data_IF_396567220807
#
_entry.id   IF_396567220807
#
_cell.length_a   1.000
_cell.length_b   1.000
_cell.length_c   1.000
_cell.angle_alpha   90.00
_cell.angle_beta   90.00
_cell.angle_gamma   90.00
#
_symmetry.space_group_name_H-M   'P 1'
#
loop_
_entity.id
_entity.type
_entity.pdbx_description
1 polymer ?
#
# COMPACT_ATOMS: atom_id res chain seq x y z
N UNK A 1 -31.03 -27.29 -55.63
CA UNK A 1 -29.51 -27.76 -55.37
C UNK A 1 -29.08 -27.84 -53.86
N UNK A 2 -29.33 -29.22 -53.58
CA UNK A 2 -29.14 -29.58 -52.07
C UNK A 2 -27.86 -28.84 -51.90
N UNK A 3 -26.51 -29.36 -52.21
CA UNK A 3 -25.12 -28.92 -53.05
C UNK A 3 -24.69 -27.81 -52.48
N UNK A 4 -25.52 -26.57 -52.95
CA UNK A 4 -25.55 -24.84 -52.91
C UNK A 4 -26.07 -24.58 -51.64
N UNK A 5 -26.81 -25.20 -50.72
CA UNK A 5 -26.81 -24.52 -49.62
C UNK A 5 -26.45 -25.47 -48.03
N UNK A 6 -26.60 -26.73 -48.51
CA UNK A 6 -25.56 -27.93 -47.47
C UNK A 6 -24.10 -27.57 -47.13
N UNK A 7 -23.46 -27.53 -48.22
CA UNK A 7 -22.31 -27.30 -47.98
C UNK A 7 -21.42 -25.83 -47.36
N UNK A 8 -22.07 -24.73 -47.86
CA UNK A 8 -21.62 -23.76 -47.14
C UNK A 8 -22.21 -23.75 -45.59
N UNK A 9 -23.10 -23.94 -45.19
CA UNK A 9 -23.73 -24.44 -43.66
C UNK A 9 -22.81 -25.41 -42.93
N UNK A 10 -22.28 -26.67 -43.65
CA UNK A 10 -21.15 -27.29 -42.73
C UNK A 10 -20.29 -26.99 -42.69
N UNK A 11 -19.76 -26.32 -43.87
CA UNK A 11 -18.13 -25.28 -43.69
C UNK A 11 -18.75 -24.36 -42.95
N UNK A 12 -19.16 -23.53 -42.62
CA UNK A 12 -19.67 -22.78 -41.54
C UNK A 12 -19.54 -22.90 -40.00
N UNK A 13 -20.36 -24.56 -40.02
CA UNK A 13 -20.52 -24.80 -38.85
C UNK A 13 -18.96 -25.89 -38.19
N UNK A 14 -18.23 -26.27 -38.99
CA UNK A 14 -16.98 -26.63 -38.84
C UNK A 14 -16.07 -25.37 -38.22
N UNK A 15 -16.20 -24.08 -39.06
CA UNK A 15 -15.70 -22.60 -38.36
C UNK A 15 -15.80 -22.48 -36.99
N UNK A 16 -17.36 -22.67 -36.90
CA UNK A 16 -18.10 -22.26 -35.46
C UNK A 16 -17.50 -23.36 -33.99
N UNK A 17 -16.98 -24.83 -34.87
CA UNK A 17 -16.21 -25.56 -33.47
C UNK A 17 -14.70 -25.45 -33.53
N UNK A 18 -13.92 -24.87 -34.64
CA UNK A 18 -12.72 -24.52 -34.39
C UNK A 18 -12.81 -23.18 -33.37
N UNK A 19 -13.74 -22.46 -33.51
CA UNK A 19 -13.69 -20.86 -32.89
C UNK A 19 -14.18 -21.65 -31.25
N UNK A 20 -15.29 -22.03 -30.87
CA UNK A 20 -15.47 -22.75 -29.50
C UNK A 20 -14.45 -23.66 -29.21
N UNK A 21 -13.30 -24.13 -30.16
CA UNK A 21 -12.21 -24.77 -29.48
C UNK A 21 -11.30 -23.77 -28.82
N UNK A 22 -10.99 -22.06 -29.15
CA UNK A 22 -10.36 -21.58 -28.39
C UNK A 22 -9.72 -21.20 -30.02
N UNK A 23 -9.77 -21.71 -31.36
CA UNK A 23 -8.86 -21.60 -32.50
C UNK A 23 -9.86 -19.99 -32.82
N UNK A 24 -9.40 -18.96 -33.05
CA UNK A 24 -9.88 -17.32 -33.74
C UNK A 24 -9.43 -17.30 -35.09
N UNK A 25 -8.78 -18.23 -35.34
CA UNK A 25 -8.13 -17.54 -36.76
C UNK A 25 -8.92 -18.21 -37.38
N UNK A 26 -10.36 -18.61 -37.85
CA UNK A 26 -11.11 -19.47 -38.45
C UNK A 26 -12.42 -18.91 -39.11
N UNK A 27 -11.71 -17.44 -39.90
CA UNK A 27 -12.78 -16.97 -40.70
C UNK A 27 -12.85 -17.77 -42.02
N UNK A 28 -14.55 -17.41 -42.15
CA UNK A 28 -14.79 -18.31 -43.55
C UNK A 28 -14.79 -16.78 -44.57
N UNK A 29 -14.26 -17.25 -45.78
CA UNK A 29 -14.16 -16.68 -47.01
C UNK A 29 -15.39 -17.19 -48.10
N UNK A 30 -16.28 -16.16 -48.17
CA UNK A 30 -17.46 -16.14 -48.99
C UNK A 30 -17.76 -14.81 -49.70
N UNK A 31 -17.91 -14.98 -51.06
CA UNK A 31 -18.33 -13.91 -52.02
C UNK A 31 -19.62 -13.94 -51.70
N UNK A 32 -20.82 -14.72 -51.25
CA UNK A 32 -21.71 -15.13 -51.52
C UNK A 32 -23.40 -13.17 -50.86
N UNK A 33 -23.83 -13.24 -51.81
CA UNK A 33 -24.88 -11.89 -51.02
C UNK A 33 -26.12 -12.43 -51.12
N UNK A 34 -26.32 -13.86 -50.57
CA UNK A 34 -27.77 -14.52 -49.77
C UNK A 34 -27.56 -14.08 -48.24
N UNK A 35 -28.81 -15.09 -47.91
CA UNK A 35 -28.82 -15.20 -46.17
C UNK A 35 -27.59 -16.05 -45.62
N UNK A 36 -26.97 -16.83 -46.24
CA UNK A 36 -26.00 -17.52 -46.04
C UNK A 36 -24.63 -16.41 -45.84
N UNK A 37 -24.66 -15.95 -46.93
CA UNK A 37 -23.37 -14.87 -46.98
C UNK A 37 -23.49 -13.54 -45.53
N UNK A 38 -24.88 -13.72 -45.10
CA UNK A 38 -24.78 -12.71 -43.82
C UNK A 38 -24.23 -13.51 -42.67
N UNK A 39 -24.95 -15.34 -42.58
CA UNK A 39 -24.40 -15.66 -41.40
C UNK A 39 -22.78 -15.68 -41.37
N UNK A 40 -22.41 -16.00 -42.99
CA UNK A 40 -20.86 -16.19 -42.34
C UNK A 40 -20.35 -14.44 -42.58
N UNK A 41 -20.96 -13.26 -42.65
CA UNK A 41 -20.40 -12.01 -42.52
C UNK A 41 -20.76 -11.91 -40.76
N UNK A 42 -22.12 -12.39 -40.62
CA UNK A 42 -22.09 -12.21 -38.87
C UNK A 42 -21.47 -13.29 -38.18
N UNK A 43 -20.71 -14.12 -38.19
CA UNK A 43 -19.68 -15.04 -37.56
C UNK A 43 -18.60 -14.44 -37.91
N UNK A 44 -17.79 -13.63 -38.54
CA UNK A 44 -16.76 -13.26 -38.96
C UNK A 44 -16.49 -12.30 -37.85
N UNK A 45 -17.99 -11.53 -38.39
CA UNK A 45 -17.31 -10.45 -37.73
C UNK A 45 -17.28 -10.34 -35.76
N UNK A 46 -17.99 -11.33 -35.50
CA UNK A 46 -18.52 -11.96 -33.42
C UNK A 46 -17.01 -12.49 -33.40
N UNK A 47 -16.26 -12.94 -34.65
CA UNK A 47 -14.50 -13.69 -34.11
C UNK A 47 -13.97 -12.40 -33.78
N UNK A 48 -14.17 -11.18 -34.72
CA UNK A 48 -13.29 -10.00 -34.99
C UNK A 48 -13.65 -9.70 -33.34
N UNK A 49 -14.97 -8.96 -33.39
CA UNK A 49 -14.99 -8.84 -31.65
C UNK A 49 -14.56 -9.26 -30.68
N UNK A 50 -14.91 -10.97 -30.62
CA UNK A 50 -14.24 -11.57 -29.53
C UNK A 50 -12.14 -11.44 -29.33
N UNK A 51 -11.93 -11.74 -30.67
CA UNK A 51 -10.37 -11.13 -30.76
C UNK A 51 -9.90 -10.06 -29.71
N UNK A 52 -10.49 -8.96 -30.52
CA UNK A 52 -10.70 -7.18 -29.88
C UNK A 52 -10.91 -7.51 -28.80
N UNK A 53 -11.90 -7.77 -27.62
CA UNK A 53 -12.37 -8.51 -26.40
C UNK A 53 -11.38 -8.60 -25.15
N UNK A 54 -10.45 -9.98 -25.99
CA UNK A 54 -9.44 -10.48 -25.60
C UNK A 54 -8.07 -9.67 -25.68
N UNK A 55 -7.67 -9.07 -26.43
CA UNK A 55 -6.59 -8.53 -26.63
C UNK A 55 -6.69 -7.29 -25.60
N UNK A 56 -8.08 -6.37 -25.70
CA UNK A 56 -8.56 -5.69 -24.45
C UNK A 56 -8.53 -5.91 -22.85
N UNK A 57 -8.98 -7.23 -22.63
CA UNK A 57 -8.82 -8.25 -21.62
C UNK A 57 -7.69 -8.19 -21.07
N UNK A 58 -6.37 -8.43 -21.49
CA UNK A 58 -4.90 -8.84 -21.51
C UNK A 58 -4.40 -7.71 -21.95
N UNK A 59 -4.70 -6.55 -21.96
CA UNK A 59 -3.91 -5.08 -21.79
C UNK A 59 -4.35 -4.66 -20.35
N UNK A 60 -5.27 -5.23 -19.77
CA UNK A 60 -6.42 -4.48 -18.49
C UNK A 60 -5.25 -5.03 -17.59
N UNK A 61 -5.31 -6.43 -17.60
CA UNK A 61 -4.80 -7.63 -16.81
C UNK A 61 -3.48 -6.95 -16.41
N UNK A 62 -2.38 -6.62 -17.78
CA UNK A 62 -1.05 -6.32 -17.63
C UNK A 62 -1.14 -4.95 -17.18
N UNK A 63 -1.79 -4.19 -17.37
CA UNK A 63 -1.65 -2.94 -16.93
C UNK A 63 -2.28 -2.88 -14.84
N UNK A 64 -2.85 -3.98 -14.72
CA UNK A 64 -3.75 -3.69 -13.18
C UNK A 64 -1.98 -4.80 -12.54
N UNK A 65 -1.53 -5.47 -12.93
CA UNK A 65 -0.31 -6.13 -12.84
C UNK A 65 0.79 -5.17 -12.59
N UNK A 66 0.97 -4.51 -13.71
CA UNK A 66 2.42 -3.46 -13.16
C UNK A 66 2.01 -2.02 -12.63
N UNK A 67 0.47 -1.93 -12.34
CA UNK A 67 0.40 -1.00 -11.17
C UNK A 67 0.05 -2.16 -9.81
N UNK A 68 0.01 -2.83 -9.37
CA UNK A 68 0.05 -3.79 -8.38
C UNK A 68 1.49 -3.54 -8.03
N UNK A 69 2.76 -4.23 -9.10
CA UNK A 69 3.60 -4.06 -8.81
C UNK A 69 4.59 -2.56 -8.45
N UNK A 70 4.27 -1.56 -9.45
CA UNK A 70 4.41 -0.65 -9.05
C UNK A 70 3.84 0.42 -7.19
N UNK A 71 3.10 -0.24 -7.01
CA UNK A 71 2.15 0.26 -5.41
C UNK A 71 3.06 -0.88 -4.45
N UNK A 72 3.64 -1.91 -4.87
CA UNK A 72 4.51 -2.66 -3.81
C UNK A 72 5.70 -2.15 -3.39
N UNK A 73 6.39 -1.65 -5.08
CA UNK A 73 7.78 -1.01 -4.76
C UNK A 73 7.60 0.23 -3.89
N UNK A 74 6.64 1.41 -4.31
CA UNK A 74 6.44 1.99 -3.57
C UNK A 74 5.97 2.35 -2.30
N UNK A 75 5.99 1.20 -1.80
CA UNK A 75 6.36 0.98 0.08
C UNK A 75 7.38 0.65 0.45
N UNK A 76 8.40 0.45 -0.29
CA UNK A 76 9.97 0.60 0.24
C UNK A 76 9.91 1.75 -0.24
N UNK A 77 10.72 2.66 0.79
CA UNK A 77 11.48 4.04 0.81
C UNK A 77 12.73 3.87 0.35
N UNK A 78 13.23 3.95 -0.56
CA UNK A 78 14.71 3.80 -1.34
C UNK A 78 15.45 4.88 -0.53
N UNK A 79 15.29 6.25 -0.23
CA UNK A 79 16.17 6.31 1.07
C UNK A 79 16.62 5.88 2.03
N UNK A 80 15.14 5.26 3.07
CA UNK A 80 15.63 3.99 4.33
C UNK A 80 16.85 3.06 3.95
N UNK A 81 16.58 2.36 2.93
CA UNK A 81 17.12 1.56 2.37
C UNK A 81 18.73 1.93 2.14
N UNK A 82 18.62 2.80 1.55
CA UNK A 82 20.38 3.52 1.37
C UNK A 82 21.03 4.18 2.65
N UNK A 83 20.07 4.55 3.49
CA UNK A 83 20.55 4.97 4.67
C UNK A 83 20.82 4.24 6.03
N UNK A 84 20.12 2.40 5.61
CA UNK A 84 20.40 1.91 6.54
C UNK A 84 21.57 0.78 6.09
N UNK A 85 21.57 0.95 4.90
CA UNK A 85 22.85 0.36 4.74
C UNK A 85 24.60 0.99 4.69
N UNK A 86 23.78 2.54 4.45
CA UNK A 86 25.56 3.42 5.04
C UNK A 86 26.18 3.33 6.72
N UNK A 87 24.69 2.83 7.29
CA UNK A 87 24.80 2.79 8.65
C UNK A 87 25.42 1.34 8.88
N UNK A 88 25.29 0.31 8.21
CA UNK A 88 25.92 -0.83 8.51
C UNK A 88 27.15 -0.65 7.62
N UNK A 89 27.49 -0.21 7.26
CA UNK A 89 29.31 0.52 7.00
C UNK A 89 29.81 0.76 7.85
N UNK A 90 29.16 1.94 8.37
CA UNK A 90 29.56 3.25 9.34
C UNK A 90 30.01 2.22 10.64
N UNK A 91 29.00 1.03 11.18
CA UNK A 91 29.25 0.08 11.97
C UNK A 91 30.19 -0.98 11.56
N UNK A 92 30.53 -1.69 10.24
CA UNK A 92 31.62 -2.58 9.75
C UNK A 92 33.25 -1.60 9.94
N UNK A 93 32.89 -0.07 9.68
CA UNK A 93 34.24 0.45 10.15
C UNK A 93 35.02 0.73 11.25
N UNK A 94 33.95 0.85 11.97
CA UNK A 94 33.64 0.53 13.72
C UNK A 94 34.04 -0.98 14.61
N UNK A 95 34.13 -2.09 13.66
CA UNK A 95 34.55 -3.43 14.02
C UNK A 95 33.06 -3.85 14.89
N UNK A 96 31.88 -3.24 15.02
CA UNK A 96 30.72 -3.24 15.58
C UNK A 96 30.26 -4.67 15.11
N UNK A 97 30.52 -5.67 14.99
CA UNK A 97 29.77 -6.59 14.38
C UNK A 97 28.40 -7.35 15.08
N UNK A 98 28.22 -7.39 16.39
CA UNK A 98 27.07 -7.50 16.71
C UNK A 98 26.10 -6.71 16.26
N UNK A 99 26.33 -5.36 16.30
CA UNK A 99 25.33 -4.16 15.66
C UNK A 99 24.72 -4.17 14.53
N UNK A 100 25.92 -4.52 13.58
CA UNK A 100 25.87 -4.94 12.35
C UNK A 100 24.61 -5.80 11.74
N UNK A 101 25.05 -6.60 12.83
CA UNK A 101 23.87 -8.55 12.49
C UNK A 101 22.78 -7.97 13.08
N UNK A 102 22.31 -7.41 14.23
CA UNK A 102 20.79 -6.34 14.70
C UNK A 102 20.29 -5.85 13.38
N UNK A 103 21.08 -4.98 13.23
CA UNK A 103 20.51 -3.54 12.17
C UNK A 103 19.94 -4.61 10.64
N UNK A 104 21.01 -5.68 10.43
CA UNK A 104 20.93 -6.54 8.80
C UNK A 104 19.41 -7.35 9.41
N UNK A 105 19.27 -7.87 10.41
CA UNK A 105 18.32 -8.83 10.80
C UNK A 105 16.93 -7.89 10.70
N UNK A 106 16.72 -7.10 11.09
CA UNK A 106 15.74 -5.75 10.95
C UNK A 106 15.49 -5.23 9.61
N UNK A 107 16.34 -5.07 8.84
CA UNK A 107 16.38 -4.47 7.80
C UNK A 107 15.93 -5.32 6.98
N UNK A 108 16.19 -6.81 7.35
CA UNK A 108 15.74 -7.78 6.49
C UNK A 108 14.33 -8.49 6.72
N UNK A 109 13.79 -8.07 7.87
CA UNK A 109 12.24 -8.59 8.72
C UNK A 109 11.56 -7.65 8.27
N UNK A 110 11.77 -6.24 7.98
CA UNK A 110 11.29 -5.16 7.03
C UNK A 110 10.77 -5.08 5.83
N UNK A 111 12.01 -5.87 5.46
CA UNK A 111 12.10 -6.40 3.47
C UNK A 111 10.83 -7.22 3.24
N UNK A 112 11.26 -8.38 3.77
CA UNK A 112 10.21 -9.59 3.88
C UNK A 112 8.70 -9.59 4.33
N UNK A 113 8.48 -8.57 5.31
CA UNK A 113 7.07 -8.09 5.20
C UNK A 113 6.43 -7.24 4.18
N UNK A 114 7.35 -6.33 3.73
CA UNK A 114 6.48 -5.45 2.80
C UNK A 114 6.94 -6.00 1.09
N UNK A 115 7.75 -7.12 1.27
CA UNK A 115 7.75 -8.14 -0.09
C UNK A 115 6.92 -9.38 -0.13
N UNK A 116 6.06 -9.15 0.59
CA UNK A 116 4.79 -10.40 0.36
C UNK A 116 3.72 -10.54 -0.36
N UNK A 117 4.07 -11.00 -1.69
CA UNK A 117 3.78 -10.86 -2.75
C UNK A 117 2.38 -11.59 -3.26
N UNK A 118 2.07 -12.66 -2.06
CA UNK A 118 1.06 -13.56 -2.00
C UNK A 118 -0.23 -12.88 -0.79
N UNK A 119 0.22 -11.54 -0.48
CA UNK A 119 -0.73 -11.27 0.65
C UNK A 119 -1.69 -10.19 0.11
N UNK A 120 -2.55 -10.08 -0.78
CA UNK A 120 -3.50 -9.54 -0.72
C UNK A 120 -4.22 -8.24 -0.04
N UNK A 121 -3.83 -9.13 1.34
CA UNK A 121 -4.21 -8.32 2.84
C UNK A 121 -4.16 -6.60 2.86
N UNK A 122 -5.62 -6.27 2.93
CA UNK A 122 -5.18 -4.92 2.89
C UNK A 122 -4.75 -4.56 4.54
N UNK A 123 -5.39 -5.72 5.26
CA UNK A 123 -5.20 -5.12 6.79
C UNK A 123 -4.17 -6.17 7.47
N UNK A 124 -3.85 -6.06 8.56
CA UNK A 124 -2.50 -6.76 9.12
C UNK A 124 -3.10 -6.72 11.06
N UNK A 125 -2.37 -7.58 11.48
CA UNK A 125 -2.60 -7.66 13.13
C UNK A 125 -1.97 -6.30 14.05
N UNK A 126 -2.31 -6.06 14.88
CA UNK A 126 -1.63 -4.91 15.96
C UNK A 126 -0.29 -5.47 16.07
N UNK A 127 -0.18 -6.80 16.49
CA UNK A 127 0.51 -7.74 16.89
C UNK A 127 2.04 -7.68 16.07
N UNK A 128 1.67 -8.01 14.47
CA UNK A 128 2.63 -8.02 13.38
C UNK A 128 3.04 -6.46 13.53
N UNK A 129 2.01 -5.23 13.36
CA UNK A 129 2.53 -3.88 12.79
C UNK A 129 3.32 -3.78 14.02
N UNK A 130 3.33 -3.66 15.51
CA UNK A 130 3.92 -3.86 16.55
C UNK A 130 5.37 -4.11 16.63
N UNK A 131 5.75 -5.29 15.73
CA UNK A 131 6.81 -6.18 15.44
C UNK A 131 7.76 -5.54 14.49
N UNK A 132 6.78 -5.04 13.06
CA UNK A 132 7.48 -4.29 12.08
C UNK A 132 8.34 -3.01 12.84
N UNK A 133 7.19 -2.13 13.25
CA UNK A 133 7.47 -1.28 14.00
C UNK A 133 9.02 -0.75 15.19
N UNK A 134 8.87 -1.90 15.74
CA UNK A 134 9.84 -2.12 16.38
C UNK A 134 11.82 -2.17 15.90
N UNK A 135 11.44 -3.22 14.58
CA UNK A 135 12.47 -3.24 14.03
C UNK A 135 12.32 -2.24 13.35
N UNK A 136 11.82 -1.11 12.85
CA UNK A 136 12.08 0.22 12.08
C UNK A 136 13.03 0.92 13.54
N UNK A 137 12.63 0.93 14.67
CA UNK A 137 12.85 1.88 16.01
C UNK A 137 14.50 1.33 16.23
N UNK A 138 14.80 -0.41 15.95
CA UNK A 138 16.44 -0.91 15.93
C UNK A 138 16.92 0.20 15.35
N UNK A 139 16.92 -0.31 13.86
CA UNK A 139 17.74 0.75 12.81
C UNK A 139 17.54 2.20 13.03
N UNK A 140 16.88 2.84 13.54
CA UNK A 140 16.79 4.58 13.65
C UNK A 140 17.51 4.33 14.89
N UNK A 141 17.73 3.83 15.79
CA UNK A 141 18.78 3.82 17.15
C UNK A 141 19.72 4.04 16.69
N UNK A 142 20.82 3.21 16.02
CA UNK A 142 21.57 3.10 15.10
C UNK A 142 22.14 4.00 14.74
N UNK A 143 21.10 4.55 13.84
CA UNK A 143 21.55 5.91 12.79
C UNK A 143 21.41 6.75 13.55
N UNK A 144 20.87 7.48 14.65
CA UNK A 144 20.62 8.69 15.34
C UNK A 144 20.83 8.33 16.48
N UNK A 145 21.73 8.89 17.46
CA UNK A 145 22.29 8.82 18.97
C UNK A 145 21.25 8.94 19.82
N UNK A 146 21.18 9.09 20.90
CA UNK A 146 20.13 9.70 22.19
C UNK A 146 19.57 8.85 22.42
N UNK A 147 18.89 9.20 23.72
CA UNK A 147 17.87 9.04 24.68
C UNK A 147 16.04 8.49 24.43
N UNK A 148 16.33 7.92 23.26
CA UNK A 148 14.81 8.10 22.65
C UNK A 148 14.29 6.70 23.29
N UNK A 149 13.06 6.88 24.03
CA UNK A 149 11.96 5.69 24.57
C UNK A 149 10.70 5.64 23.72
N UNK A 150 10.59 4.20 23.73
CA UNK A 150 9.00 4.06 23.02
C UNK A 150 8.39 2.56 24.00
N UNK A 151 6.95 3.15 24.49
CA UNK A 151 6.13 2.40 25.15
C UNK A 151 5.19 2.22 24.65
N UNK A 152 4.65 0.85 24.56
CA UNK A 152 3.63 0.55 24.21
C UNK A 152 2.21 0.08 25.31
N UNK A 153 1.33 1.02 25.15
CA UNK A 153 0.14 0.50 25.99
C UNK A 153 -1.00 -0.06 25.02
N UNK A 154 -0.93 -1.23 24.80
CA UNK A 154 -1.95 -2.19 23.79
C UNK A 154 -2.47 -3.63 25.28
N UNK A 155 -3.48 -3.61 25.39
CA UNK A 155 -4.40 -5.09 26.05
C UNK A 155 -3.97 -6.00 25.10
N UNK A 156 -3.67 -6.97 25.78
CA UNK A 156 -3.21 -8.36 25.32
C UNK A 156 -4.30 -8.88 24.11
N UNK A 157 -5.76 -8.48 24.38
CA UNK A 157 -6.72 -9.14 23.91
C UNK A 157 -7.13 -8.42 22.37
N UNK A 158 -6.46 -7.13 22.71
CA UNK A 158 -6.28 -6.49 21.15
C UNK A 158 -5.62 -6.69 19.92
N UNK A 159 -4.03 -7.25 20.62
CA UNK A 159 -2.95 -7.39 19.26
C UNK A 159 -3.36 -8.50 18.46
N UNK A 160 -4.49 -9.12 18.20
CA UNK A 160 -4.64 -10.09 17.32
C UNK A 160 -5.80 -9.53 16.09
N UNK A 161 -6.49 -8.35 16.43
CA UNK A 161 -7.08 -7.04 16.14
C UNK A 161 -6.42 -7.03 14.60
N UNK A 162 -7.36 -6.75 13.61
CA UNK A 162 -6.77 -6.41 12.21
C UNK A 162 -7.04 -4.72 12.34
N UNK A 163 -6.10 -3.94 11.65
CA UNK A 163 -5.76 -2.94 11.23
C UNK A 163 -5.66 -2.75 9.91
N UNK A 164 -5.91 -1.55 9.28
CA UNK A 164 -5.25 -1.28 7.82
C UNK A 164 -3.26 -1.12 8.36
N UNK A 165 -2.87 -2.29 7.00
CA UNK A 165 -1.33 -2.38 6.75
C UNK A 165 -1.04 -1.02 7.38
N UNK A 166 0.35 -1.19 7.58
CA UNK A 166 1.57 0.14 7.51
C UNK A 166 0.34 1.38 7.90
N UNK A 167 -0.06 1.52 9.35
CA UNK A 167 -0.60 2.75 9.80
C UNK A 167 0.63 3.07 11.00
N UNK A 168 0.95 2.44 11.26
CA UNK A 168 1.89 3.13 13.19
C UNK A 168 3.12 3.11 12.86
N UNK A 169 3.80 2.40 11.58
CA UNK A 169 5.29 3.06 11.19
C UNK A 169 5.42 4.48 10.93
N UNK A 170 4.22 4.98 9.93
CA UNK A 170 4.52 6.91 9.57
C UNK A 170 4.30 7.56 10.91
N UNK A 171 3.39 6.78 11.85
CA UNK A 171 3.07 7.64 12.70
C UNK A 171 4.19 8.24 13.43
N UNK A 172 4.72 6.85 13.76
CA UNK A 172 6.17 6.78 14.40
C UNK A 172 7.22 7.29 13.75
N UNK A 173 7.33 7.54 12.63
CA UNK A 173 8.16 8.35 12.20
C UNK A 173 8.03 10.24 11.75
N UNK A 174 6.98 10.36 11.76
CA UNK A 174 6.07 11.90 11.89
C UNK A 174 6.90 11.95 13.60
N UNK A 175 6.50 11.19 14.86
CA UNK A 175 7.37 11.45 15.95
C UNK A 175 8.75 11.54 15.68
N UNK A 176 9.61 10.78 15.14
CA UNK A 176 10.78 11.19 15.49
C UNK A 176 11.24 11.86 14.57
N UNK A 177 11.33 12.42 13.43
CA UNK A 177 11.81 13.54 12.49
C UNK A 177 11.05 14.56 12.85
N UNK A 178 10.22 14.85 13.28
CA UNK A 178 9.35 16.30 13.54
C UNK A 178 9.05 16.58 14.77
N UNK A 179 9.05 15.30 15.68
CA UNK A 179 8.58 15.64 17.04
C UNK A 179 10.49 15.35 18.17
N UNK A 180 11.37 14.47 17.91
CA UNK A 180 11.75 14.42 18.74
C UNK A 180 13.96 14.71 18.29
N UNK A 181 13.47 14.54 16.87
CA UNK A 181 14.85 15.27 16.63
C UNK A 181 15.60 16.10 17.28
N UNK A 182 16.32 16.76 17.74
CA UNK A 182 17.51 17.57 18.28
C UNK A 182 18.08 18.13 17.29
N UNK A 183 17.71 19.87 16.40
CA UNK A 183 18.07 20.20 15.26
C UNK A 183 19.69 20.38 15.32
N UNK A 184 20.00 20.43 16.34
CA UNK A 184 21.66 21.37 16.77
C UNK A 184 22.62 19.93 16.95
N UNK A 185 21.88 18.67 17.46
CA UNK A 185 23.01 17.59 17.97
C UNK A 185 22.66 16.82 16.90
N UNK A 186 21.31 16.33 15.95
CA UNK A 186 20.96 15.56 15.30
C UNK A 186 20.78 14.19 16.21
N UNK A 187 20.60 14.38 17.37
CA UNK A 187 19.71 13.20 17.97
C UNK A 187 18.49 13.07 18.65
N UNK A 188 18.05 11.78 18.84
CA UNK A 188 16.66 11.38 19.50
C UNK A 188 17.04 11.88 20.77
N UNK A 189 15.96 12.47 20.84
CA UNK A 189 15.44 12.60 22.17
C UNK A 189 13.97 13.14 22.84
N UNK A 190 13.43 12.02 23.55
CA UNK A 190 12.24 12.07 24.23
C UNK A 190 11.48 10.48 24.38
N UNK A 191 10.25 10.56 24.36
CA UNK A 191 9.54 9.95 24.41
C UNK A 191 8.37 9.48 23.42
N UNK A 192 7.92 8.55 22.97
CA UNK A 192 7.16 7.79 22.11
C UNK A 192 6.05 7.32 22.72
N UNK A 193 4.88 7.67 23.03
CA UNK A 193 3.45 6.22 23.47
C UNK A 193 2.94 6.07 22.76
N UNK A 194 2.59 4.78 22.43
CA UNK A 194 1.68 3.98 21.00
C UNK A 194 0.78 3.36 21.97
N UNK A 195 -0.90 3.79 21.70
CA UNK A 195 -2.02 3.15 22.53
C UNK A 195 -2.85 2.98 21.52
N UNK A 196 -3.09 1.61 21.81
CA UNK A 196 -4.26 0.90 21.23
C UNK A 196 -5.68 0.69 22.04
N UNK A 197 -6.72 1.12 22.40
CA UNK A 197 -8.06 0.88 23.07
C UNK A 197 -9.53 0.49 22.18
N UNK A 198 -10.43 0.30 22.74
CA UNK A 198 -11.52 0.47 22.07
C UNK A 198 -12.36 1.70 22.77
N UNK A 199 -12.96 2.67 22.08
CA UNK A 199 -13.63 3.81 22.57
C UNK A 199 -15.20 3.28 22.77
N UNK A 200 -15.31 4.38 24.03
CA UNK A 200 -16.92 4.61 24.51
C UNK A 200 -18.02 3.57 23.46
N UNK A 201 -18.09 3.99 21.94
CA UNK A 201 -18.59 3.41 20.99
C UNK A 201 -18.40 1.89 20.29
N UNK A 202 -17.18 1.35 21.35
CA UNK A 202 -16.53 -0.34 20.61
C UNK A 202 -15.60 -0.23 19.50
N UNK A 203 -15.53 1.07 18.61
CA UNK A 203 -14.52 1.10 17.83
C UNK A 203 -13.49 1.51 18.28
N UNK A 204 -11.97 0.41 17.43
CA UNK A 204 -10.65 0.65 17.95
C UNK A 204 -10.23 1.78 17.89
N UNK A 205 -9.25 2.75 18.69
CA UNK A 205 -8.52 3.73 18.65
C UNK A 205 -7.76 3.15 18.41
N UNK A 206 -6.17 3.97 17.75
CA UNK A 206 -4.71 3.91 17.67
C UNK A 206 -4.68 5.44 18.01
N UNK A 207 -3.77 5.73 18.55
CA UNK A 207 -3.10 6.77 19.24
C UNK A 207 -1.24 6.56 19.15
N UNK A 208 -0.52 7.62 18.75
CA UNK A 208 0.47 7.69 18.59
C UNK A 208 0.87 9.56 19.16
N UNK A 209 1.88 9.39 20.56
CA UNK A 209 2.10 10.52 21.34
C UNK A 209 3.11 10.40 21.41
N UNK A 210 4.11 12.03 20.69
CA UNK A 210 5.24 12.38 21.72
C UNK A 210 5.04 13.23 22.43
N UNK A 211 6.60 13.24 22.94
CA UNK A 211 7.07 14.30 24.36
C UNK A 211 8.00 15.72 23.48
N UNK A 212 7.88 16.01 21.78
CA UNK A 212 8.63 16.51 21.30
C UNK A 212 8.43 18.29 21.30
N UNK A 213 8.95 19.09 20.63
CA UNK A 213 8.96 20.33 19.81
C UNK A 213 7.34 20.94 19.86
N UNK A 214 6.60 19.53 19.71
CA UNK A 214 5.10 20.53 19.72
C UNK A 214 4.93 21.60 18.02
N UNK A 215 4.11 22.19 17.76
CA UNK A 215 3.59 22.61 16.43
C UNK A 215 2.88 24.02 17.07
N UNK A 216 3.12 24.96 16.55
CA UNK A 216 1.88 26.06 16.60
C UNK A 216 0.92 26.13 16.10
N UNK A 217 -0.27 26.79 16.42
CA UNK A 217 -1.61 26.96 15.96
C UNK A 217 -1.73 27.21 14.58
N UNK A 218 -0.81 27.67 14.08
CA UNK A 218 -0.87 28.51 12.38
C UNK A 218 -0.89 26.71 11.93
N UNK A 219 0.61 26.16 12.21
CA UNK A 219 0.82 24.97 11.37
C UNK A 219 0.06 24.15 11.76
N UNK A 220 -0.34 23.66 12.81
CA UNK A 220 -1.57 22.88 12.97
C UNK A 220 -2.65 23.07 12.20
N UNK A 221 -3.35 24.06 12.21
CA UNK A 221 -4.52 24.35 11.23
C UNK A 221 -3.95 23.69 10.07
N UNK A 222 -2.91 24.31 9.15
CA UNK A 222 -1.79 23.83 7.93
C UNK A 222 -2.18 22.53 7.58
N UNK A 223 -1.76 21.57 8.39
CA UNK A 223 -1.28 19.90 8.35
C UNK A 223 -2.95 19.12 8.57
N UNK A 224 -3.75 20.39 9.40
CA UNK A 224 -5.31 20.01 10.15
C UNK A 224 -6.55 19.85 8.94
N UNK A 225 -6.05 20.69 7.67
CA UNK A 225 -6.81 21.58 6.51
C UNK A 225 -6.17 20.55 5.59
N UNK A 226 -5.11 20.00 5.00
CA UNK A 226 -5.25 19.26 4.25
C UNK A 226 -6.20 18.28 3.85
N UNK A 227 -6.61 18.05 3.29
CA UNK A 227 -7.72 17.52 2.86
C UNK A 227 -7.05 16.18 1.68
N UNK A 228 -7.27 14.80 1.67
CA UNK A 228 -6.65 14.21 0.57
C UNK A 228 -7.33 14.17 -0.63
N UNK A 229 -6.49 15.00 -1.62
CA UNK A 229 -7.02 15.07 -3.18
C UNK A 229 -6.52 13.54 -4.35
N UNK A 230 -6.86 12.71 -4.61
CA UNK A 230 -6.41 11.89 -5.02
C UNK A 230 -5.69 12.39 -6.28
N UNK A 231 -5.71 13.58 -6.87
CA UNK A 231 -4.84 14.00 -8.01
C UNK A 231 -3.41 14.30 -7.74
N UNK A 232 -3.91 14.55 -6.54
CA UNK A 232 -2.46 15.10 -5.55
C UNK A 232 -1.26 13.87 -5.35
N UNK A 233 -0.68 13.17 -6.58
CA UNK A 233 0.21 12.47 -6.58
C UNK A 233 2.03 13.54 -6.35
N UNK A 234 2.12 12.82 -5.31
CA UNK A 234 3.86 12.99 -4.89
C UNK A 234 4.34 14.36 -4.14
N UNK A 235 3.18 15.14 -3.23
CA UNK A 235 4.11 15.58 -2.17
C UNK A 235 4.10 16.19 -1.05
N UNK A 236 3.02 15.46 -0.10
CA UNK A 236 3.18 15.16 1.05
C UNK A 236 2.90 13.26 1.89
N UNK A 237 4.08 12.95 1.85
CA UNK A 237 4.50 11.23 1.78
C UNK A 237 3.83 11.02 2.81
N UNK A 238 3.59 11.59 4.22
CA UNK A 238 3.40 10.75 5.74
C UNK A 238 2.06 10.89 5.63
N UNK A 239 1.97 11.76 6.57
CA UNK A 239 0.37 11.94 6.81
C UNK A 239 -0.58 11.98 5.79
N UNK A 240 -0.44 12.74 4.77
CA UNK A 240 -1.43 12.29 3.60
C UNK A 240 -1.51 10.91 2.91
N UNK A 241 -0.64 10.37 2.74
CA UNK A 241 -1.01 8.49 2.42
C UNK A 241 -1.51 7.87 3.78
N UNK A 242 -1.68 8.03 5.09
CA UNK A 242 -2.78 7.60 5.73
C UNK A 242 -4.02 8.16 5.66
N UNK A 243 -4.33 9.44 5.33
CA UNK A 243 -5.44 9.90 4.82
C UNK A 243 -6.24 9.35 3.95
N UNK A 244 -5.23 9.03 2.57
CA UNK A 244 -5.41 8.36 1.41
C UNK A 244 -5.98 6.83 1.71
N UNK A 245 -5.36 6.17 2.61
CA UNK A 245 -5.68 4.92 2.94
C UNK A 245 -7.11 4.88 3.45
N UNK A 246 -7.35 5.99 4.54
CA UNK A 246 -8.09 5.67 5.55
C UNK A 246 -9.69 6.03 4.87
N UNK A 247 -9.36 7.37 3.49
CA UNK A 247 -10.36 7.41 2.84
C UNK A 247 -10.87 6.51 2.03
N UNK A 248 -10.17 5.57 1.62
CA UNK A 248 -10.53 4.50 0.00
C UNK A 248 -10.82 3.25 0.99
N UNK A 249 -10.93 3.30 2.45
CA UNK A 249 -11.09 1.78 3.46
C UNK A 249 -12.30 2.34 3.71
N UNK A 250 -12.83 3.52 4.77
CA UNK A 250 -13.83 4.21 4.93
C UNK A 250 -14.68 5.28 4.60
N UNK A 251 -14.26 5.47 3.53
CA UNK A 251 -14.93 6.39 2.72
C UNK A 251 -14.89 7.88 3.17
N UNK A 252 -14.53 7.74 4.58
CA UNK A 252 -14.33 9.33 5.46
C UNK A 252 -12.82 9.48 6.00
N UNK A 253 -12.30 10.57 5.92
CA UNK A 253 -10.96 11.52 6.58
C UNK A 253 -10.82 11.96 7.61
N UNK A 254 -12.42 11.63 8.28
CA UNK A 254 -12.04 12.39 9.59
C UNK A 254 -12.05 11.75 10.86
N UNK A 255 -11.63 10.49 10.65
CA UNK A 255 -11.08 9.60 11.35
C UNK A 255 -9.69 9.62 12.38
N UNK A 256 -9.15 10.81 11.61
CA UNK A 256 -7.78 11.55 12.19
C UNK A 256 -8.22 12.40 12.81
N UNK A 257 -7.40 12.67 13.79
CA UNK A 257 -7.22 13.85 14.88
C UNK A 257 -6.00 14.09 15.35
N UNK A 258 -5.70 15.27 15.17
CA UNK A 258 -4.22 15.89 15.30
C UNK A 258 -4.04 16.95 16.16
N UNK A 259 -3.80 16.95 17.69
CA UNK A 259 -3.67 17.61 18.50
C UNK A 259 -1.99 17.84 18.98
N UNK A 260 -1.47 19.25 18.82
CA UNK A 260 0.01 19.54 19.29
C UNK A 260 -0.23 20.70 20.13
N UNK A 261 0.88 21.30 20.54
CA UNK A 261 1.10 21.89 21.75
C UNK A 261 2.45 22.21 21.59
N UNK A 262 3.27 23.41 21.16
CA UNK A 262 4.49 23.63 21.79
C UNK A 262 5.04 23.50 23.29
N UNK A 263 6.30 23.06 22.41
CA UNK A 263 7.11 22.12 23.73
C UNK A 263 6.33 21.09 24.46
N UNK A 264 4.98 20.60 24.01
CA UNK A 264 4.07 19.72 24.71
C UNK A 264 4.32 18.42 24.09
N UNK A 265 4.76 18.53 22.99
CA UNK A 265 4.80 17.57 21.52
C UNK A 265 3.18 17.38 20.78
N UNK A 266 3.41 16.11 20.02
CA UNK A 266 2.01 15.63 19.50
C UNK A 266 1.51 14.84 19.67
N UNK A 267 -0.20 14.80 19.52
CA UNK A 267 -0.57 13.54 19.52
C UNK A 267 -1.51 13.16 18.43
N UNK A 268 -1.47 11.98 17.88
CA UNK A 268 -1.93 11.83 16.18
C UNK A 268 -2.74 10.81 16.90
N UNK A 269 -4.43 10.64 16.51
CA UNK A 269 -5.66 10.00 17.15
C UNK A 269 -6.14 9.43 15.76
N UNK A 270 -6.36 8.06 15.32
CA UNK A 270 -7.42 7.21 14.64
C UNK A 270 -8.23 6.17 14.95
N UNK A 271 -9.24 6.71 14.50
CA UNK A 271 -10.66 6.24 14.96
C UNK A 271 -11.10 5.34 13.64
N UNK A 272 -10.95 3.26 13.72
CA UNK A 272 -11.57 2.49 13.10
C UNK A 272 -12.37 1.64 13.14
N UNK A 273 -13.85 2.39 12.45
CA UNK A 273 -15.29 2.40 12.43
C UNK A 273 -15.82 3.01 11.21
N UNK A 274 -16.97 2.11 10.78
CA UNK A 274 -17.93 2.75 9.80
C UNK A 274 -19.21 3.68 10.26
N UNK A 275 -18.79 5.12 10.14
CA UNK A 275 -19.78 5.97 10.84
C UNK A 275 -21.56 5.10 10.78
#
# INVERSE_FOLDING_TARGET
>A
NINTLIKPVLVLSQHMLMAAKGNLDCKVESDREDEIGQLEFSFNKMIDDLKHSIEVIGEKEAKEQQIRFSLLVSQIDPHFIYNTINSINYLARKRRCEDIVKVNSALIAILKDRLRVNDIQITDTIANEMKIVNQYIVIEKFMYDGNLKVEWDIAPELMEEQIPKNMIQPLVENSLFHGLIDEESGEFCGKIVISVCRNENGNLTLSVEDNGGGMDAERLDEISSIRFNPEDRGKKIGLSNIRGRLYYLYGNTNCMKIESEMTKGTKITIEFGED
#
